data_IF_723116993820
#
_entry.id   IF_723116993820
#
_cell.length_a   1.000
_cell.length_b   1.000
_cell.length_c   1.000
_cell.angle_alpha   90.00
_cell.angle_beta   90.00
_cell.angle_gamma   90.00
#
_symmetry.space_group_name_H-M   'P 1'
#
loop_
_entity.id
_entity.type
_entity.pdbx_description
1 polymer ?
#
# COMPACT_ATOMS: atom_id res chain seq x y z
N UNK A 1 9.25 -11.63 17.44
CA UNK A 1 7.61 -12.42 16.82
C UNK A 1 7.77 -13.50 17.27
N UNK A 2 6.35 -14.01 17.92
CA UNK A 2 5.99 -15.52 18.17
C UNK A 2 5.95 -16.03 16.76
N UNK A 3 6.68 -17.32 16.49
CA UNK A 3 6.62 -17.92 14.63
C UNK A 3 4.66 -18.35 15.35
N UNK A 4 4.15 -17.87 14.05
CA UNK A 4 2.41 -17.98 13.98
C UNK A 4 2.70 -20.19 13.53
N UNK A 5 1.99 -20.76 14.22
CA UNK A 5 1.53 -21.98 14.06
C UNK A 5 1.22 -22.60 12.40
N UNK A 6 1.97 -23.22 11.94
CA UNK A 6 1.59 -23.46 10.48
C UNK A 6 0.16 -23.80 10.05
N UNK A 7 -0.57 -22.60 9.71
CA UNK A 7 -2.00 -23.23 9.50
C UNK A 7 -2.64 -23.55 8.03
N UNK A 8 -3.48 -24.56 7.84
CA UNK A 8 -3.54 -25.68 6.92
C UNK A 8 -3.58 -25.02 4.84
N UNK A 9 -3.01 -24.78 4.12
CA UNK A 9 -3.49 -23.98 2.72
C UNK A 9 -4.95 -23.50 2.58
N UNK A 10 -5.68 -24.16 2.78
CA UNK A 10 -7.31 -23.99 2.69
C UNK A 10 -7.77 -23.05 3.71
N UNK A 11 -6.82 -22.46 5.39
CA UNK A 11 -7.74 -21.88 6.09
C UNK A 11 -7.69 -19.96 5.84
N UNK A 12 -6.37 -20.04 4.62
CA UNK A 12 -6.00 -18.83 3.81
C UNK A 12 -6.85 -17.78 3.56
N UNK A 13 -7.89 -18.33 3.26
CA UNK A 13 -9.29 -17.81 2.31
C UNK A 13 -10.39 -17.48 3.16
N UNK A 14 -10.28 -17.68 4.63
CA UNK A 14 -11.51 -18.05 5.54
C UNK A 14 -10.65 -17.81 6.83
N UNK A 15 -10.36 -16.50 7.46
CA UNK A 15 -9.64 -15.88 8.55
C UNK A 15 -9.54 -14.65 9.24
N UNK A 16 -9.59 -14.48 10.15
CA UNK A 16 -9.64 -12.76 11.11
C UNK A 16 -7.98 -12.93 10.53
N UNK A 17 -7.13 -12.27 9.95
CA UNK A 17 -5.59 -12.40 10.23
C UNK A 17 -4.96 -11.45 10.56
N UNK A 18 -5.66 -10.01 10.43
CA UNK A 18 -4.72 -9.09 11.10
C UNK A 18 -5.78 -7.79 12.09
N UNK A 19 -5.44 -7.04 12.96
CA UNK A 19 -5.99 -6.24 13.49
C UNK A 19 -5.56 -5.18 14.23
N UNK A 20 -6.35 -4.10 13.90
CA UNK A 20 -5.71 -2.74 14.67
C UNK A 20 -6.67 -2.05 15.59
N UNK A 21 -5.79 -1.97 17.29
CA UNK A 21 -7.19 -1.09 17.61
C UNK A 21 -6.69 0.32 17.24
N UNK A 22 -7.98 1.08 17.00
CA UNK A 22 -8.31 2.48 17.27
C UNK A 22 -8.64 3.40 18.48
N UNK A 23 -7.58 3.70 18.77
CA UNK A 23 -8.27 4.97 20.67
C UNK A 23 -8.41 5.74 19.97
N UNK A 24 -8.57 6.71 19.25
CA UNK A 24 -9.24 7.93 18.82
C UNK A 24 -10.97 7.70 18.82
N UNK A 25 -11.13 6.85 18.01
CA UNK A 25 -12.81 6.38 18.16
C UNK A 25 -12.91 5.09 18.77
N UNK A 26 -12.29 4.20 19.92
CA UNK A 26 -12.19 3.30 20.69
C UNK A 26 -13.02 2.45 19.65
N UNK A 27 -12.57 2.17 18.65
CA UNK A 27 -12.79 0.74 17.32
C UNK A 27 -11.74 -0.08 17.26
N UNK A 28 -11.92 -1.35 16.81
CA UNK A 28 -11.22 -2.22 16.52
C UNK A 28 -11.31 -2.63 14.99
N UNK A 29 -10.45 -2.41 13.74
CA UNK A 29 -10.55 -2.53 12.33
C UNK A 29 -9.94 -4.25 12.53
N UNK A 30 -10.89 -5.32 12.19
CA UNK A 30 -10.69 -6.64 11.83
C UNK A 30 -10.29 -6.37 10.72
N UNK A 31 -9.04 -7.49 9.94
CA UNK A 31 -9.00 -7.67 8.54
C UNK A 31 -9.32 -9.05 8.14
N UNK A 32 -9.95 -9.39 7.25
CA UNK A 32 -10.94 -11.06 7.29
C UNK A 32 -10.70 -11.16 6.19
N UNK A 33 -10.62 -12.81 5.91
CA UNK A 33 -10.81 -13.01 4.30
C UNK A 33 -11.78 -14.06 4.57
N UNK A 34 -13.05 -14.64 3.72
CA UNK A 34 -13.92 -15.36 3.05
C UNK A 34 -15.08 -14.47 3.38
N UNK A 35 -15.46 -13.36 3.82
CA UNK A 35 -16.74 -13.12 3.61
C UNK A 35 -17.58 -12.68 2.14
N UNK A 36 -17.11 -13.02 1.31
CA UNK A 36 -17.76 -13.12 -0.02
C UNK A 36 -18.56 -11.41 -0.09
N UNK A 37 -17.65 -10.43 -0.21
CA UNK A 37 -18.27 -8.87 -0.34
C UNK A 37 -17.88 -8.36 -1.84
N UNK A 38 -18.96 -7.40 -1.60
CA UNK A 38 -19.26 -6.83 -3.32
C UNK A 38 -17.75 -6.15 -3.25
N UNK A 39 -16.67 -5.54 -4.37
CA UNK A 39 -15.68 -4.60 -4.15
C UNK A 39 -16.49 -3.57 -4.29
N UNK A 40 -15.49 -2.08 -3.55
CA UNK A 40 -15.69 -1.01 -3.64
C UNK A 40 -17.21 -0.72 -2.82
N UNK A 41 -17.50 -1.58 -2.13
CA UNK A 41 -18.81 -1.39 -2.03
C UNK A 41 -19.22 -1.41 -0.02
N UNK A 42 -20.24 -0.65 0.72
CA UNK A 42 -20.89 -0.96 1.90
C UNK A 42 -21.41 -2.33 1.57
N UNK A 43 -21.28 -3.31 3.24
CA UNK A 43 -22.46 -4.26 3.09
C UNK A 43 -22.89 -3.94 4.25
N UNK A 44 -24.14 -4.34 4.70
CA UNK A 44 -25.15 -4.31 5.52
C UNK A 44 -24.00 -4.75 7.04
N UNK A 45 -23.65 -3.78 7.84
CA UNK A 45 -22.64 -4.06 9.25
C UNK A 45 -23.69 -5.13 9.96
N UNK A 46 -25.33 -4.80 9.77
CA UNK A 46 -26.17 -5.63 11.12
C UNK A 46 -26.15 -6.89 10.41
N UNK A 47 -25.25 -7.35 9.59
CA UNK A 47 -25.52 -8.44 9.55
C UNK A 47 -24.18 -9.34 9.91
N UNK A 48 -23.45 -8.60 10.49
CA UNK A 48 -21.94 -9.08 11.32
C UNK A 48 -21.92 -8.72 12.55
N UNK A 49 -21.31 -9.59 13.49
CA UNK A 49 -21.29 -9.21 14.84
C UNK A 49 -19.44 -9.58 14.78
N UNK A 50 -18.54 -8.55 15.84
CA UNK A 50 -17.37 -8.50 16.43
C UNK A 50 -17.55 -9.66 17.52
N UNK A 51 -16.33 -10.23 17.68
CA UNK A 51 -16.02 -11.04 18.86
C UNK A 51 -14.96 -11.13 19.47
N UNK A 52 -14.83 -10.93 20.49
CA UNK A 52 -13.10 -10.55 20.98
C UNK A 52 -13.43 -12.06 22.01
N UNK A 53 -12.09 -12.41 22.79
CA UNK A 53 -11.90 -13.59 23.59
C UNK A 53 -10.39 -13.84 23.74
N UNK A 54 -10.55 -14.59 24.72
CA UNK A 54 -8.91 -15.05 25.00
C UNK A 54 -8.93 -16.59 24.83
N UNK A 55 -9.70 -17.38 24.33
CA UNK A 55 -10.19 -18.71 24.15
C UNK A 55 -11.55 -18.80 23.38
N UNK A 56 -10.97 -19.26 22.29
CA UNK A 56 -12.21 -19.30 21.23
C UNK A 56 -12.93 -20.50 21.25
N UNK A 57 -12.30 -21.49 22.10
CA UNK A 57 -12.62 -22.76 21.95
C UNK A 57 -13.43 -22.94 23.45
N UNK A 58 -13.96 -21.90 24.13
CA UNK A 58 -14.50 -21.94 25.00
C UNK A 58 -15.81 -20.83 25.18
N UNK A 59 -16.58 -20.95 24.83
CA UNK A 59 -18.10 -19.25 24.68
C UNK A 59 -17.59 -18.61 25.77
N UNK A 60 -17.92 -19.17 27.21
CA UNK A 60 -17.73 -18.13 28.06
C UNK A 60 -16.60 -17.17 28.45
N UNK A 61 -15.40 -17.09 27.45
CA UNK A 61 -14.70 -16.30 27.48
C UNK A 61 -14.53 -15.23 26.29
N UNK A 62 -16.10 -15.33 25.71
CA UNK A 62 -15.91 -13.96 24.24
C UNK A 62 -17.17 -13.41 24.53
N UNK A 63 -16.83 -11.89 24.44
CA UNK A 63 -17.63 -11.08 24.41
C UNK A 63 -18.24 -10.55 22.74
N UNK A 64 -19.15 -10.41 22.26
CA UNK A 64 -19.74 -10.03 21.09
C UNK A 64 -19.95 -8.11 21.04
N UNK A 65 -19.70 -7.67 19.89
CA UNK A 65 -19.95 -6.16 20.13
C UNK A 65 -20.50 -6.20 18.47
N UNK A 66 -20.85 -4.64 17.99
CA UNK A 66 -21.38 -4.36 17.05
C UNK A 66 -20.39 -4.36 15.74
N UNK A 67 -20.31 -4.94 14.66
CA UNK A 67 -19.79 -4.21 13.53
C UNK A 67 -20.85 -2.99 12.99
N UNK A 68 -19.43 -1.83 13.02
CA UNK A 68 -19.33 -0.44 12.75
C UNK A 68 -19.86 -0.33 11.17
N UNK A 69 -18.80 -0.77 10.69
CA UNK A 69 -18.29 -0.65 8.97
C UNK A 69 -18.09 -1.77 8.54
N UNK A 70 -18.53 -2.17 7.44
CA UNK A 70 -17.88 -3.82 6.56
C UNK A 70 -18.44 -3.68 5.34
N UNK A 71 -16.72 -3.62 4.46
CA UNK A 71 -16.15 -3.74 3.47
C UNK A 71 -15.11 -4.23 2.97
N UNK A 72 -15.02 -4.93 1.85
CA UNK A 72 -13.74 -5.27 1.31
C UNK A 72 -13.49 -6.32 1.97
N UNK A 73 -11.94 -6.38 2.86
CA UNK A 73 -11.38 -7.16 3.72
C UNK A 73 -11.85 -6.93 5.06
N UNK A 74 -12.28 -5.37 5.49
CA UNK A 74 -12.10 -4.70 6.32
C UNK A 74 -13.45 -4.81 7.38
N UNK A 75 -13.28 -4.77 8.28
CA UNK A 75 -14.50 -4.72 9.51
C UNK A 75 -14.11 -3.88 11.18
N UNK A 76 -15.10 -2.38 10.93
CA UNK A 76 -14.60 -2.03 11.90
C UNK A 76 -15.81 -2.18 13.05
N UNK A 77 -14.91 -3.01 14.61
CA UNK A 77 -15.67 -3.31 15.51
C UNK A 77 -15.65 -1.82 16.22
N UNK A 78 -16.84 -2.07 17.22
CA UNK A 78 -17.17 -1.11 18.02
C UNK A 78 -16.09 -2.05 19.35
N UNK A 79 -15.47 -1.34 19.78
CA UNK A 79 -14.35 -2.29 21.36
C UNK A 79 -15.16 -2.14 22.22
N UNK A 80 -15.16 -3.81 22.49
CA UNK A 80 -15.61 -3.41 24.43
C UNK A 80 -14.60 -2.85 25.21
N UNK A 81 -15.18 -2.42 26.69
CA UNK A 81 -15.01 -1.46 27.44
C UNK A 81 -13.33 -2.16 28.05
N UNK A 82 -13.76 -3.65 28.34
CA UNK A 82 -12.88 -4.28 29.29
C UNK A 82 -11.81 -4.75 28.58
N UNK A 83 -12.15 -4.60 26.59
CA UNK A 83 -10.87 -4.66 25.86
C UNK A 83 -10.08 -3.63 26.31
N UNK A 84 -10.48 -2.17 25.99
CA UNK A 84 -9.92 -0.84 26.12
C UNK A 84 -8.99 -0.81 27.53
N UNK A 85 -9.50 -1.22 28.41
CA UNK A 85 -8.99 -0.88 29.70
C UNK A 85 -8.12 -1.88 29.87
N UNK A 86 -7.69 -2.88 29.10
CA UNK A 86 -6.47 -3.71 29.57
C UNK A 86 -5.34 -3.26 28.44
N UNK A 87 -5.80 -2.82 27.34
CA UNK A 87 -4.87 -2.24 26.32
C UNK A 87 -4.27 -1.00 27.12
N UNK A 88 -4.80 -0.07 27.70
CA UNK A 88 -4.84 1.07 28.78
C UNK A 88 -3.85 0.93 29.99
N UNK A 89 -4.15 -0.21 30.60
CA UNK A 89 -2.87 -0.63 31.75
C UNK A 89 -1.73 -1.42 31.02
N UNK A 90 -1.77 -2.18 29.95
CA UNK A 90 -0.65 -2.88 29.48
C UNK A 90 0.47 -1.55 28.73
N UNK A 91 -0.19 -0.02 28.39
CA UNK A 91 0.92 0.81 28.09
C UNK A 91 1.83 1.88 29.21
N UNK A 92 1.09 1.45 30.24
CA UNK A 92 1.75 1.78 31.44
C UNK A 92 3.19 0.78 32.11
N UNK A 93 4.02 1.09 31.04
CA UNK A 93 5.33 0.41 30.92
C UNK A 93 5.77 -0.29 32.00
N UNK A 94 5.32 -1.23 32.87
CA UNK A 94 5.76 -1.62 34.33
C UNK A 94 4.41 -3.32 34.57
N UNK A 95 4.22 -3.49 33.19
CA UNK A 95 3.38 -4.75 33.53
C UNK A 95 4.14 -5.91 32.13
N UNK A 96 4.33 -7.13 32.67
CA UNK A 96 4.69 -8.44 31.73
C UNK A 96 3.41 -8.39 30.57
N UNK A 97 3.42 -8.74 29.57
CA UNK A 97 2.36 -8.96 28.57
C UNK A 97 1.35 -10.12 28.89
N UNK A 98 0.42 -9.51 29.37
CA UNK A 98 -0.49 -10.45 29.77
C UNK A 98 -0.68 -12.13 29.27
N UNK A 99 -0.69 -12.54 29.87
CA UNK A 99 -0.83 -14.22 29.53
C UNK A 99 -1.51 -14.77 28.59
N UNK A 100 -2.39 -13.86 28.04
CA UNK A 100 -3.30 -14.30 27.47
C UNK A 100 -3.58 -13.24 26.37
N UNK A 101 -3.12 -12.74 25.85
CA UNK A 101 -3.40 -11.48 24.97
C UNK A 101 -5.08 -11.36 24.27
N UNK A 102 -6.34 -10.63 24.07
CA UNK A 102 -7.45 -10.56 23.31
C UNK A 102 -7.22 -11.37 22.10
N UNK A 103 -7.80 -11.96 21.72
CA UNK A 103 -7.84 -12.00 20.16
C UNK A 103 -9.27 -11.65 19.86
N UNK A 104 -9.51 -11.22 18.11
CA UNK A 104 -10.83 -10.48 17.80
C UNK A 104 -10.99 -11.43 16.54
N UNK A 105 -12.35 -11.43 16.20
CA UNK A 105 -12.50 -12.06 14.72
C UNK A 105 -14.44 -11.76 14.20
N UNK A 106 -14.69 -12.16 13.31
CA UNK A 106 -15.88 -11.52 12.96
C UNK A 106 -16.45 -12.97 12.73
N UNK A 107 -18.27 -12.87 13.38
CA UNK A 107 -19.23 -13.69 12.89
C UNK A 107 -20.46 -13.06 12.05
N UNK A 108 -20.29 -13.74 10.66
CA UNK A 108 -21.84 -13.58 10.28
C UNK A 108 -22.91 -13.90 10.70
N UNK A 109 -24.24 -13.23 10.83
CA UNK A 109 -25.19 -13.44 11.44
C UNK A 109 -26.08 -14.30 10.19
N UNK A 110 -27.11 -15.24 10.81
CA UNK A 110 -27.71 -15.85 9.33
C UNK A 110 -27.85 -17.43 10.09
N UNK A 111 -28.66 -18.71 8.84
CA UNK A 111 -28.10 -19.61 9.11
C UNK A 111 -26.74 -20.49 9.26
N UNK A 112 -26.57 -21.42 9.57
CA UNK A 112 -24.91 -21.40 9.53
C UNK A 112 -23.82 -20.62 10.29
N UNK A 113 -24.13 -19.74 10.72
CA UNK A 113 -23.55 -18.62 11.23
C UNK A 113 -22.20 -19.23 12.11
N UNK A 114 -20.88 -19.21 11.57
CA UNK A 114 -19.60 -19.47 12.07
C UNK A 114 -19.24 -18.20 12.48
N UNK A 115 -18.25 -18.19 13.13
CA UNK A 115 -17.05 -17.65 13.82
C UNK A 115 -15.73 -17.63 12.87
N UNK A 116 -15.36 -16.72 12.16
CA UNK A 116 -14.01 -16.68 11.52
C UNK A 116 -12.75 -17.20 12.23
N UNK A 117 -12.37 -18.48 11.56
CA UNK A 117 -11.12 -18.48 12.76
C UNK A 117 -10.13 -17.16 13.21
N UNK A 118 -9.14 -17.34 13.78
CA UNK A 118 -8.69 -15.75 14.49
C UNK A 118 -7.40 -16.19 14.52
N UNK A 119 -6.38 -15.72 14.12
CA UNK A 119 -4.81 -15.46 14.22
C UNK A 119 -4.10 -14.36 14.72
N UNK A 120 -5.23 -13.50 14.91
CA UNK A 120 -4.84 -11.96 15.02
C UNK A 120 -5.54 -11.45 16.45
N UNK A 121 -3.94 -10.41 16.94
CA UNK A 121 -4.04 -9.95 18.48
C UNK A 121 -4.25 -8.23 17.84
N UNK A 122 -5.25 -7.84 18.48
CA UNK A 122 -6.05 -6.31 17.96
C UNK A 122 -4.37 -5.27 18.88
N UNK A 123 -3.33 -4.81 17.85
CA UNK A 123 -2.23 -4.15 18.19
C UNK A 123 -2.67 -2.66 18.21
N UNK A 124 -2.59 -1.54 19.47
CA UNK A 124 -2.81 -0.35 19.81
C UNK A 124 -2.01 0.15 18.33
N UNK A 125 -2.81 0.97 17.68
CA UNK A 125 -2.58 1.92 17.00
C UNK A 125 -2.22 3.33 17.89
N UNK A 126 -0.40 4.23 17.08
CA UNK A 126 -0.26 5.18 18.08
C UNK A 126 -1.54 6.06 17.83
N UNK A 127 -1.71 6.51 19.62
CA UNK A 127 -2.49 7.96 19.35
C UNK A 127 -2.20 8.97 18.62
N UNK A 128 -2.83 9.36 17.65
CA UNK A 128 -3.19 11.09 17.80
C UNK A 128 -2.97 11.87 18.86
N UNK A 129 -2.96 11.93 20.04
CA UNK A 129 -3.87 12.32 20.85
C UNK A 129 -3.62 13.96 20.99
N UNK A 130 -4.58 14.87 20.71
CA UNK A 130 -4.61 16.22 20.25
C UNK A 130 -4.48 16.82 19.30
N UNK A 131 -4.39 18.07 18.69
CA UNK A 131 -3.61 18.58 17.64
C UNK A 131 -2.67 18.24 17.45
N UNK A 132 -1.68 17.22 17.42
CA UNK A 132 0.03 17.34 16.91
C UNK A 132 0.00 17.33 15.79
N UNK A 133 0.46 18.62 15.60
CA UNK A 133 1.12 19.09 14.02
C UNK A 133 1.83 17.35 13.28
N UNK A 134 1.61 16.77 12.32
CA UNK A 134 2.56 15.77 11.81
C UNK A 134 3.71 15.31 12.34
N UNK A 135 4.18 14.38 12.15
CA UNK A 135 6.23 14.63 12.16
C UNK A 135 6.71 14.41 11.12
N UNK A 136 5.93 14.19 10.15
CA UNK A 136 6.38 14.01 8.80
C UNK A 136 5.14 14.66 7.43
N UNK A 137 5.67 15.69 6.64
CA UNK A 137 4.81 16.11 5.85
C UNK A 137 4.53 15.16 4.75
N UNK A 138 5.15 14.22 4.15
CA UNK A 138 5.08 13.36 2.73
C UNK A 138 5.55 11.91 3.45
N UNK A 139 4.75 10.68 3.45
CA UNK A 139 5.40 9.31 3.83
C UNK A 139 5.07 8.65 2.64
N UNK A 140 5.34 7.61 2.18
CA UNK A 140 4.95 6.43 1.01
C UNK A 140 4.84 5.29 1.97
N UNK A 141 3.77 5.03 1.27
CA UNK A 141 3.25 3.84 1.24
C UNK A 141 3.37 2.51 0.04
N UNK A 142 4.09 1.35 -0.13
CA UNK A 142 4.45 0.76 -1.22
C UNK A 142 4.19 -0.91 -0.36
N UNK A 143 3.69 -2.04 -1.45
CA UNK A 143 3.57 -3.34 -1.01
C UNK A 143 4.58 -4.08 -2.01
N UNK A 144 5.77 -5.22 -1.85
CA UNK A 144 6.76 -5.67 -2.21
C UNK A 144 6.81 -6.95 -2.37
N UNK A 145 6.93 -7.77 -3.37
CA UNK A 145 7.78 -8.66 -3.42
C UNK A 145 8.38 -9.17 -4.41
N UNK A 146 9.57 -9.43 -4.07
CA UNK A 146 10.80 -9.93 -5.07
C UNK A 146 11.21 -8.45 -5.50
N UNK A 147 11.27 -7.61 -4.71
CA UNK A 147 11.01 -5.92 -5.91
C UNK A 147 12.44 -5.51 -4.87
N UNK A 148 13.55 -5.94 -4.31
CA UNK A 148 14.69 -5.67 -3.71
C UNK A 148 15.48 -4.73 -4.79
N UNK A 149 15.64 -4.82 -6.03
CA UNK A 149 16.63 -4.65 -6.74
C UNK A 149 16.06 -3.15 -6.82
N UNK A 150 14.59 -2.86 -7.00
CA UNK A 150 14.23 -1.36 -7.11
C UNK A 150 14.35 -0.45 -6.22
N UNK A 151 14.60 -0.78 -4.52
CA UNK A 151 14.20 0.14 -3.86
C UNK A 151 15.20 1.05 -3.04
N UNK A 152 16.79 0.71 -3.03
CA UNK A 152 17.77 1.91 -3.22
C UNK A 152 17.74 2.98 -4.08
N UNK A 153 17.35 2.70 -5.38
CA UNK A 153 17.25 3.92 -6.01
C UNK A 153 15.97 4.51 -6.06
N UNK A 154 14.62 3.76 -5.41
CA UNK A 154 13.48 4.57 -5.46
C UNK A 154 13.73 5.41 -4.01
N UNK A 155 13.73 4.55 -3.06
CA UNK A 155 14.04 5.66 -1.54
C UNK A 155 15.15 6.68 -1.68
N UNK A 156 16.27 6.39 -2.09
CA UNK A 156 17.30 7.86 -2.45
C UNK A 156 16.90 8.81 -3.29
N UNK A 157 15.90 8.42 -4.37
CA UNK A 157 15.72 9.34 -5.40
C UNK A 157 14.27 10.77 -4.47
N UNK A 158 13.61 9.47 -3.68
CA UNK A 158 12.23 9.71 -3.08
C UNK A 158 12.89 10.77 -1.84
N UNK A 159 13.64 10.38 -1.26
CA UNK A 159 14.35 11.15 -0.04
C UNK A 159 14.35 12.38 -0.79
N UNK A 160 15.06 12.30 -1.41
CA UNK A 160 15.94 13.95 -2.18
C UNK A 160 14.92 15.05 -2.55
N UNK A 161 13.53 14.17 -2.95
CA UNK A 161 12.76 15.23 -3.20
C UNK A 161 11.88 15.25 -2.17
N UNK A 162 11.99 15.25 -0.98
CA UNK A 162 11.15 15.50 0.05
C UNK A 162 10.32 14.43 0.51
N UNK A 163 10.00 13.26 0.11
CA UNK A 163 9.56 12.02 1.08
C UNK A 163 10.65 11.88 2.53
N UNK A 164 9.86 11.74 2.90
CA UNK A 164 10.63 12.19 4.88
C UNK A 164 10.16 10.56 5.68
N UNK A 165 9.74 9.60 5.12
CA UNK A 165 9.21 8.17 5.73
C UNK A 165 8.54 7.32 4.99
N UNK A 166 9.05 6.06 5.03
CA UNK A 166 8.33 4.97 4.09
C UNK A 166 7.54 3.88 5.48
N UNK A 167 6.83 3.08 4.27
CA UNK A 167 5.86 2.01 4.76
C UNK A 167 6.07 0.81 3.72
N UNK A 168 7.25 -0.11 4.06
CA UNK A 168 6.83 -1.01 3.04
C UNK A 168 6.52 -2.49 3.45
N UNK A 169 5.52 -2.95 3.07
CA UNK A 169 4.63 -3.79 3.04
C UNK A 169 5.01 -5.27 2.37
N UNK A 170 5.96 -5.95 2.98
CA UNK A 170 6.51 -7.46 2.69
C UNK A 170 5.68 -8.13 2.30
N UNK A 171 5.36 -8.55 0.98
CA UNK A 171 4.34 -9.65 0.99
C UNK A 171 5.25 -11.29 0.45
N UNK A 172 5.86 -11.17 1.99
CA UNK A 172 6.68 -12.90 1.53
C UNK A 172 7.93 -12.58 0.33
N UNK A 173 8.57 -11.81 0.31
CA UNK A 173 9.46 -11.87 -0.14
C UNK A 173 10.92 -12.90 -0.27
N UNK A 174 11.73 -12.91 -0.91
CA UNK A 174 12.69 -13.94 -1.01
C UNK A 174 13.97 -13.51 -1.25
N UNK A 175 14.29 -12.43 -2.04
CA UNK A 175 15.20 -11.60 -2.19
C UNK A 175 15.53 -10.87 -1.27
N UNK A 176 16.49 -10.11 -1.31
CA UNK A 176 17.57 -9.41 -0.78
C UNK A 176 16.46 -7.78 0.38
N UNK A 177 15.05 -7.91 0.06
CA UNK A 177 14.14 -6.50 0.48
C UNK A 177 14.89 -6.64 1.90
N UNK A 178 14.67 -7.08 3.22
CA UNK A 178 14.54 -7.23 4.20
C UNK A 178 16.56 -6.33 4.43
N UNK A 179 17.60 -7.01 3.59
CA UNK A 179 18.77 -6.64 4.08
C UNK A 179 18.56 -5.03 3.26
N UNK A 180 18.53 -4.64 2.47
CA UNK A 180 18.33 -3.12 1.99
C UNK A 180 17.17 -2.34 2.62
N UNK A 181 16.07 -2.94 3.33
CA UNK A 181 15.50 -1.93 4.17
C UNK A 181 16.20 -1.72 5.26
N UNK A 182 17.01 -2.72 5.99
CA UNK A 182 18.23 -2.16 7.19
C UNK A 182 19.28 -1.37 7.16
N UNK A 183 19.85 -1.75 5.67
CA UNK A 183 20.86 -0.07 5.27
C UNK A 183 20.41 0.75 5.03
N UNK A 184 18.74 1.28 4.62
CA UNK A 184 18.45 1.97 4.16
C UNK A 184 17.56 2.83 5.51
N UNK A 185 17.89 2.26 6.59
CA UNK A 185 17.13 2.66 7.99
C UNK A 185 17.29 4.18 8.16
N UNK A 186 18.47 4.65 8.27
CA UNK A 186 18.45 6.17 8.41
C UNK A 186 17.75 7.39 7.74
N UNK A 187 16.71 6.80 6.48
CA UNK A 187 15.91 7.05 5.75
C UNK A 187 14.40 6.90 6.52
N UNK A 188 14.55 6.50 7.74
CA UNK A 188 13.25 6.34 8.19
C UNK A 188 11.97 5.34 7.96
N UNK A 189 12.71 4.52 6.95
CA UNK A 189 12.08 2.99 6.16
C UNK A 189 11.93 2.03 7.02
N UNK A 190 10.59 1.17 7.48
CA UNK A 190 9.81 0.55 8.09
C UNK A 190 9.42 -0.26 7.45
N UNK A 191 9.91 -1.82 7.50
CA UNK A 191 9.24 -3.21 6.87
C UNK A 191 8.12 -3.53 7.90
N UNK A 192 6.83 -3.81 7.09
CA UNK A 192 6.13 -4.12 7.64
C UNK A 192 5.89 -5.68 7.20
N UNK A 193 6.07 -7.28 7.55
CA UNK A 193 5.63 -8.28 7.04
C UNK A 193 4.04 -8.16 6.81
N UNK A 194 3.91 -8.69 5.79
CA UNK A 194 2.37 -8.58 5.26
C UNK A 194 2.18 -10.14 3.95
N UNK A 195 2.12 -11.15 4.64
CA UNK A 195 2.21 -12.55 3.97
C UNK A 195 0.78 -13.29 3.95
N UNK A 196 0.05 -11.73 3.41
CA UNK A 196 -1.51 -12.09 3.25
C UNK A 196 -1.69 -12.12 1.18
N UNK A 197 -2.59 -13.44 0.95
CA UNK A 197 -2.21 -13.22 -0.35
C UNK A 197 -3.69 -12.62 -1.02
N UNK A 198 -3.09 -11.73 -2.00
CA UNK A 198 -4.02 -11.04 -2.40
C UNK A 198 -5.24 -9.81 -1.85
N UNK A 199 -4.56 -9.11 -1.26
CA UNK A 199 -4.73 -8.57 0.17
C UNK A 199 -3.90 -6.49 0.31
N UNK A 200 -3.45 -6.41 -1.34
CA UNK A 200 -3.09 -5.04 -1.52
C UNK A 200 -4.01 -3.78 -0.84
N UNK A 201 -5.63 -3.65 -1.21
CA UNK A 201 -6.14 -2.95 -0.34
C UNK A 201 -6.09 -3.05 1.00
N UNK A 202 -6.44 -4.05 1.46
CA UNK A 202 -6.03 -4.14 2.94
C UNK A 202 -4.73 -3.71 3.42
N UNK A 203 -3.78 -3.98 3.05
CA UNK A 203 -2.46 -3.66 3.66
C UNK A 203 -2.34 -2.15 3.14
N UNK A 204 -2.62 -2.04 2.15
CA UNK A 204 -2.73 0.46 2.14
C UNK A 204 -3.31 0.86 3.13
N UNK A 205 -4.92 0.10 3.08
CA UNK A 205 -5.93 0.39 4.58
C UNK A 205 -5.27 0.26 5.76
N UNK A 206 -4.41 -0.81 6.38
CA UNK A 206 -3.57 -0.94 7.05
C UNK A 206 -2.19 -0.25 7.64
N UNK A 207 -2.05 0.32 6.32
CA UNK A 207 -0.81 1.65 6.05
C UNK A 207 -1.14 2.67 6.51
N UNK A 208 -2.61 3.07 6.02
CA UNK A 208 -3.17 4.33 6.03
C UNK A 208 -3.08 4.83 7.10
N UNK A 209 -3.67 3.63 8.26
CA UNK A 209 -4.23 3.53 9.45
C UNK A 209 -2.83 3.86 10.72
N UNK A 210 -2.05 2.86 10.43
CA UNK A 210 -0.84 3.64 10.94
C UNK A 210 -0.18 4.63 10.48
N UNK A 211 0.03 5.06 9.33
CA UNK A 211 1.08 6.14 9.08
C UNK A 211 -0.24 7.49 9.76
N UNK A 212 -1.63 7.37 10.02
CA UNK A 212 -2.13 8.61 10.66
C UNK A 212 -1.46 9.48 11.49
N UNK A 213 -1.16 8.41 12.59
CA UNK A 213 -0.48 9.82 13.26
C UNK A 213 1.04 10.51 13.32
N UNK A 214 1.34 10.43 12.40
CA UNK A 214 3.15 10.17 12.09
C UNK A 214 3.06 11.46 10.41
N UNK A 215 2.00 10.89 9.36
CA UNK A 215 2.60 11.57 8.51
C UNK A 215 0.97 12.20 7.68
N UNK A 216 1.22 13.80 7.37
CA UNK A 216 0.20 14.22 6.61
C UNK A 216 -0.30 14.27 5.58
N UNK A 217 0.77 13.81 4.61
CA UNK A 217 0.13 13.10 3.37
C UNK A 217 0.96 11.92 3.24
N UNK A 218 0.37 10.90 2.86
CA UNK A 218 0.75 9.41 2.48
C UNK A 218 0.26 9.28 0.86
N UNK A 219 1.58 8.52 0.37
CA UNK A 219 1.16 8.60 -1.39
C UNK A 219 1.47 7.11 -1.38
N UNK A 220 0.49 6.03 -2.38
CA UNK A 220 -0.06 4.88 -2.32
C UNK A 220 0.95 4.37 -3.56
N UNK A 221 1.87 4.14 -3.81
CA UNK A 221 2.69 3.95 -5.30
C UNK A 221 3.31 2.57 -5.13
N UNK A 222 3.63 1.97 -6.43
CA UNK A 222 4.92 0.91 -6.52
C UNK A 222 6.47 1.29 -6.41
N UNK A 223 7.37 0.56 -6.17
CA UNK A 223 8.46 0.77 -6.17
C UNK A 223 9.07 1.00 -7.85
N UNK A 224 8.47 0.82 -9.01
CA UNK A 224 8.79 1.43 -10.16
C UNK A 224 8.16 2.58 -10.30
N UNK A 225 7.32 3.31 -9.52
CA UNK A 225 6.45 4.29 -9.62
C UNK A 225 7.59 5.75 -9.14
N UNK A 226 7.56 6.97 -9.79
CA UNK A 226 8.47 7.65 -9.25
C UNK A 226 7.92 9.15 -9.80
N UNK A 227 7.91 9.93 -8.34
CA UNK A 227 7.34 11.48 -8.54
C UNK A 227 8.20 12.16 -9.41
N UNK A 228 7.62 13.32 -10.16
CA UNK A 228 8.38 13.70 -11.44
C UNK A 228 7.92 14.94 -11.07
N UNK A 229 8.66 15.69 -10.88
CA UNK A 229 8.26 17.75 -10.72
C UNK A 229 8.70 18.37 -12.12
N UNK A 230 8.25 18.60 -13.26
CA UNK A 230 9.04 19.28 -14.45
C UNK A 230 9.63 20.40 -13.71
N UNK A 231 9.10 21.45 -13.25
CA UNK A 231 9.86 22.76 -13.02
C UNK A 231 10.72 22.08 -11.91
N UNK A 232 11.91 23.06 -12.14
CA UNK A 232 13.43 22.38 -11.49
C UNK A 232 13.43 23.29 -9.87
N UNK A 233 12.50 24.17 -9.68
CA UNK A 233 12.33 25.60 -8.79
C UNK A 233 10.81 25.05 -7.61
N UNK A 234 10.43 23.97 -7.96
CA UNK A 234 9.26 23.38 -7.70
C UNK A 234 9.69 22.42 -6.69
N UNK A 235 9.64 22.40 -5.08
CA UNK A 235 10.00 21.23 -4.27
C UNK A 235 8.26 20.73 -4.18
N UNK A 236 8.46 19.31 -3.90
CA UNK A 236 7.15 18.44 -3.27
C UNK A 236 6.78 19.05 -1.84
N UNK A 237 7.72 19.43 -0.97
CA UNK A 237 7.54 20.03 0.02
C UNK A 237 5.93 22.04 -0.25
N UNK A 238 6.75 22.34 -1.67
CA UNK A 238 5.42 23.48 -1.68
C UNK A 238 4.21 23.04 -2.81
N UNK A 239 4.50 21.70 -2.79
CA UNK A 239 3.07 21.55 -3.47
C UNK A 239 2.10 21.11 -2.47
N UNK A 240 2.63 20.33 -1.72
CA UNK A 240 1.64 19.85 -0.07
C UNK A 240 1.86 21.01 0.69
N UNK A 241 2.33 21.83 0.79
CA UNK A 241 2.05 23.27 1.58
C UNK A 241 0.93 23.76 1.39
N UNK A 242 0.67 23.99 -0.04
CA UNK A 242 -0.31 25.01 -0.71
C UNK A 242 -1.48 24.58 -0.55
N UNK A 243 -1.24 22.71 -0.56
CA UNK A 243 -2.69 22.08 -0.42
C UNK A 243 -3.43 22.24 1.13
N UNK A 244 -2.27 22.23 1.88
CA UNK A 244 -2.22 21.96 3.49
C UNK A 244 -2.53 23.40 3.76
N UNK A 245 -2.32 24.73 3.64
CA UNK A 245 -2.75 25.58 4.06
C UNK A 245 -3.70 26.43 3.28
N UNK A 246 -3.71 26.55 1.75
CA UNK A 246 -4.80 26.79 0.91
C UNK A 246 -5.95 26.46 0.84
N UNK A 247 -6.01 25.00 0.92
CA UNK A 247 -7.10 24.08 0.59
C UNK A 247 -7.20 22.67 1.50
N UNK A 248 -7.65 23.33 2.84
CA UNK A 248 -8.08 22.39 4.23
C UNK A 248 -8.76 21.11 3.26
N UNK A 249 -9.95 21.82 2.78
CA UNK A 249 -10.64 20.34 2.67
C UNK A 249 -9.97 19.18 0.99
N UNK A 250 -9.13 19.77 0.44
CA UNK A 250 -8.86 19.00 0.09
C UNK A 250 -7.53 17.63 0.42
N UNK A 251 -8.04 16.76 -0.10
CA UNK A 251 -7.46 15.25 0.77
C UNK A 251 -7.07 14.14 0.01
N UNK A 252 -7.03 14.78 -1.00
CA UNK A 252 -6.34 13.54 -2.03
C UNK A 252 -5.90 14.34 -3.42
N UNK A 253 -4.75 14.13 -3.81
CA UNK A 253 -3.99 14.90 -5.14
C UNK A 253 -3.68 13.76 -5.74
N UNK A 254 -4.76 13.62 -6.84
CA UNK A 254 -4.46 12.37 -7.86
C UNK A 254 -3.72 13.38 -9.20
N UNK A 255 -2.36 12.21 -8.96
CA UNK A 255 -1.62 12.09 -10.34
C UNK A 255 -1.33 11.57 -11.22
N UNK A 256 -1.18 11.90 -12.50
CA UNK A 256 -1.09 11.47 -13.44
C UNK A 256 0.18 10.80 -13.95
N UNK A 257 -0.10 9.29 -14.39
CA UNK A 257 0.70 8.70 -14.54
C UNK A 257 1.45 7.98 -16.24
N UNK A 258 2.96 8.23 -16.46
CA UNK A 258 2.96 8.03 -17.31
C UNK A 258 3.86 6.50 -17.78
N UNK A 259 3.24 5.86 -18.70
CA UNK A 259 3.66 4.43 -18.72
C UNK A 259 5.61 4.52 -19.09
N UNK A 260 5.99 3.63 -19.14
CA UNK A 260 7.39 3.78 -19.37
C UNK A 260 8.10 2.30 -19.72
N UNK A 261 8.52 1.69 -21.23
CA UNK A 261 9.03 1.17 -21.72
C UNK A 261 10.52 0.54 -21.77
N UNK A 262 11.04 -0.26 -22.65
CA UNK A 262 12.51 -1.27 -22.19
C UNK A 262 13.23 0.14 -23.05
N UNK A 263 13.05 0.87 -23.59
CA UNK A 263 13.64 2.38 -24.35
C UNK A 263 14.86 1.25 -25.07
N UNK A 264 15.07 0.02 -26.22
CA UNK A 264 15.66 -0.40 -26.76
C UNK A 264 16.01 -1.15 -25.60
N UNK A 265 16.48 -1.30 -24.28
CA UNK A 265 17.35 -2.21 -23.57
C UNK A 265 16.82 -3.76 -23.95
N UNK A 266 17.34 -4.78 -24.24
CA UNK A 266 17.42 -6.31 -23.48
C UNK A 266 17.20 -6.54 -22.21
N UNK A 267 17.93 -5.73 -21.26
CA UNK A 267 18.90 -6.23 -19.76
C UNK A 267 18.22 -4.97 -19.24
N UNK A 268 18.02 -5.27 -17.76
CA UNK A 268 18.10 -4.41 -16.31
C UNK A 268 19.14 -3.03 -16.92
N UNK A 269 18.94 -1.76 -17.44
CA UNK A 269 20.03 -0.91 -17.38
C UNK A 269 20.96 -1.23 -15.64
N UNK A 270 21.82 -1.39 -15.48
CA UNK A 270 23.28 -1.12 -14.76
C UNK A 270 23.07 0.18 -13.57
N UNK A 271 22.74 1.32 -14.59
CA UNK A 271 22.42 2.22 -13.70
C UNK A 271 21.09 2.51 -13.11
N UNK A 272 20.21 2.17 -12.85
CA UNK A 272 18.61 2.00 -12.32
C UNK A 272 17.52 2.61 -13.53
N UNK A 273 16.34 2.39 -12.84
CA UNK A 273 15.09 2.50 -13.81
C UNK A 273 15.11 3.72 -14.39
N UNK A 274 15.24 4.54 -13.84
CA UNK A 274 15.32 6.22 -14.38
C UNK A 274 16.54 7.01 -15.09
N UNK A 275 17.37 5.99 -15.53
CA UNK A 275 18.64 6.32 -16.19
C UNK A 275 18.65 5.37 -17.32
N UNK A 276 18.33 4.06 -17.69
CA UNK A 276 17.88 3.35 -18.86
C UNK A 276 16.38 3.72 -19.59
N UNK A 277 15.59 3.75 -18.95
CA UNK A 277 14.48 3.54 -19.46
C UNK A 277 13.92 5.26 -19.94
N UNK A 278 14.04 5.46 -21.08
CA UNK A 278 13.70 7.06 -21.64
C UNK A 278 12.61 6.97 -22.62
N UNK A 279 12.16 6.10 -22.67
CA UNK A 279 10.81 5.93 -23.43
C UNK A 279 9.55 5.44 -23.00
N UNK A 280 8.18 6.24 -23.39
CA UNK A 280 7.22 6.13 -22.92
C UNK A 280 6.03 6.21 -23.78
N UNK A 281 5.07 5.57 -23.42
CA UNK A 281 3.75 5.75 -24.53
C UNK A 281 3.39 7.15 -24.35
N UNK A 282 2.66 7.43 -25.52
CA UNK A 282 2.04 9.14 -25.51
C UNK A 282 0.70 9.65 -24.80
N UNK A 283 -0.11 8.49 -24.31
CA UNK A 283 -1.54 8.65 -23.54
C UNK A 283 -0.85 8.07 -22.00
N UNK A 284 -1.40 9.04 -21.25
CA UNK A 284 -1.02 8.83 -19.81
C UNK A 284 -2.29 7.69 -19.54
N UNK A 285 -1.42 6.87 -18.42
CA UNK A 285 -2.49 6.10 -17.56
C UNK A 285 -3.45 6.15 -16.25
N UNK A 286 -3.61 5.82 -15.43
CA UNK A 286 -4.84 5.86 -14.57
C UNK A 286 -3.69 7.25 -13.78
N UNK A 287 -4.43 7.43 -12.64
CA UNK A 287 -3.49 8.24 -11.74
C UNK A 287 -2.87 7.30 -10.41
N UNK A 288 -2.18 7.58 -10.00
CA UNK A 288 -1.80 7.24 -8.15
C UNK A 288 -2.02 8.97 -7.68
N UNK A 289 -2.47 8.49 -6.21
CA UNK A 289 -2.72 9.48 -5.24
C UNK A 289 -1.85 9.33 -3.94
N UNK A 290 -2.07 10.86 -3.89
CA UNK A 290 -1.29 10.89 -2.24
C UNK A 290 -3.02 11.79 -1.36
N UNK A 291 -2.38 11.37 -0.07
CA UNK A 291 -3.89 11.37 0.65
C UNK A 291 -3.55 12.10 2.11
N UNK A 292 -4.63 12.63 2.96
CA UNK A 292 -4.50 12.90 3.92
C UNK A 292 -4.67 11.83 4.45
N UNK A 293 -4.29 10.76 5.38
CA UNK A 293 -5.16 9.78 5.97
C UNK A 293 -6.19 10.08 7.15
N UNK A 294 -6.07 11.40 7.60
CA UNK A 294 -7.06 11.61 8.92
C UNK A 294 -8.36 11.68 7.77
N UNK A 295 -8.29 12.26 6.76
CA UNK A 295 -9.34 12.43 6.04
C UNK A 295 -10.52 11.53 5.21
N UNK A 296 -9.60 9.62 5.59
CA UNK A 296 -10.45 8.96 5.05
C UNK A 296 -11.68 8.22 5.65
N UNK A 297 -12.48 7.61 4.63
CA UNK A 297 -13.85 7.36 5.27
C UNK A 297 -13.51 6.01 6.52
N UNK A 298 -14.51 6.04 7.33
CA UNK A 298 -14.17 4.83 8.20
C UNK A 298 -14.36 3.46 7.93
N UNK A 299 -14.87 3.12 6.58
CA UNK A 299 -15.05 2.24 6.16
C UNK A 299 -13.42 1.82 4.91
N UNK A 300 -12.90 2.75 5.08
CA UNK A 300 -11.38 2.20 4.12
C UNK A 300 -11.37 1.70 2.92
N UNK A 301 -12.88 1.67 2.16
CA UNK A 301 -12.52 1.33 1.34
C UNK A 301 -11.79 2.17 -0.15
N UNK A 302 -11.07 1.48 -0.53
CA UNK A 302 -10.22 1.44 -1.56
C UNK A 302 -10.04 0.89 -2.97
N UNK A 303 -9.01 1.79 -4.15
CA UNK A 303 -9.31 0.57 -5.19
C UNK A 303 -7.60 1.02 -5.87
N UNK A 304 -6.75 0.39 -4.84
CA UNK A 304 -5.74 0.79 -5.04
C UNK A 304 -4.63 2.08 -5.45
N UNK A 305 -5.73 2.66 -6.32
CA UNK A 305 -5.24 4.16 -6.78
C UNK A 305 -5.62 5.02 -6.02
N UNK A 306 -6.94 4.97 -5.03
CA UNK A 306 -7.21 6.38 -4.42
C UNK A 306 -8.02 5.69 -3.06
N UNK A 307 -8.88 6.22 -1.99
CA UNK A 307 -9.52 5.81 -1.18
C UNK A 307 -10.90 6.53 -1.35
N UNK A 308 -11.73 6.04 -0.09
CA UNK A 308 -12.93 6.84 -0.53
C UNK A 308 -12.63 7.66 0.55
N UNK A 309 -13.38 9.28 0.70
CA UNK A 309 -12.24 10.33 1.84
C UNK A 309 -14.12 10.40 2.37
N UNK A 310 -13.90 11.11 3.58
CA UNK A 310 -15.02 11.93 4.60
C UNK A 310 -15.54 12.49 3.98
N UNK A 311 -17.28 12.70 4.08
CA UNK A 311 -17.46 13.96 3.76
C UNK A 311 -17.16 14.86 4.39
N UNK A 312 -17.53 16.15 3.07
CA UNK A 312 -16.98 17.80 2.70
C UNK A 312 -15.22 17.45 2.35
N UNK A 313 -14.82 16.14 2.12
CA UNK A 313 -13.19 16.57 1.92
C UNK A 313 -13.15 15.77 0.61
N UNK A 314 -12.49 16.82 -0.63
CA UNK A 314 -12.26 16.10 -2.36
C UNK A 314 -10.73 15.70 -2.56
N UNK A 315 -11.13 15.15 -4.09
CA UNK A 315 -9.77 14.96 -4.25
C UNK A 315 -9.74 16.23 -5.62
N UNK A 316 -8.30 16.54 -5.94
CA UNK A 316 -8.15 17.29 -6.59
C UNK A 316 -7.12 16.80 -7.98
N UNK A 317 -6.96 16.75 -9.50
CA UNK A 317 -6.42 16.28 -10.60
C UNK A 317 -5.04 17.58 -10.30
N UNK A 318 -4.21 17.15 -9.66
CA UNK A 318 -2.81 17.53 -10.36
C UNK A 318 -2.39 18.41 -11.69
N UNK A 319 -1.62 19.20 -12.12
CA UNK A 319 -1.50 19.51 -12.85
C UNK A 319 -0.14 19.03 -13.51
N UNK A 320 -0.21 18.51 -14.61
CA UNK A 320 0.91 17.90 -15.34
C UNK A 320 2.26 18.84 -15.45
N UNK A 321 2.20 20.05 -15.74
CA UNK A 321 3.31 21.12 -15.26
C UNK A 321 3.66 20.91 -13.99
N UNK A 322 3.49 20.51 -12.57
CA UNK A 322 3.27 20.74 -11.09
C UNK A 322 4.12 19.37 -10.97
N UNK A 323 3.18 18.31 -11.41
CA UNK A 323 3.61 16.53 -11.05
C UNK A 323 3.15 15.83 -11.80
N UNK A 324 3.96 14.95 -12.39
CA UNK A 324 3.66 13.56 -12.90
C UNK A 324 4.08 12.54 -12.20
N UNK A 325 3.54 10.98 -12.48
CA UNK A 325 4.38 9.92 -12.31
C UNK A 325 4.66 9.34 -13.67
N UNK A 326 6.29 8.58 -13.28
CA UNK A 326 6.81 8.17 -14.14
C UNK A 326 6.74 6.38 -13.66
N UNK A 327 5.74 5.70 -14.61
CA UNK A 327 6.05 4.15 -13.78
C UNK A 327 6.43 3.44 -15.00
N UNK A 328 7.72 2.72 -15.03
CA UNK A 328 8.59 1.81 -15.17
C UNK A 328 7.89 0.47 -15.08
N UNK A 329 6.60 0.21 -15.99
CA UNK A 329 6.00 -0.74 -16.14
C UNK A 329 6.21 -2.02 -16.71
N UNK A 330 6.63 -1.32 -18.12
CA UNK A 330 7.33 -1.94 -19.12
C UNK A 330 8.41 -2.12 -19.27
N UNK A 331 9.35 -2.80 -18.20
CA UNK A 331 11.01 -3.13 -17.95
C UNK A 331 11.58 -3.76 -19.28
N UNK A 332 12.71 -4.45 -19.62
CA UNK A 332 13.26 -5.16 -19.93
C UNK A 332 12.86 -6.62 -19.46
N UNK A 333 12.89 -7.65 -20.87
CA UNK A 333 11.74 -8.43 -20.42
C UNK A 333 12.03 -9.68 -19.39
N UNK A 334 13.46 -10.00 -18.93
CA UNK A 334 12.90 -10.56 -17.51
C UNK A 334 12.84 -10.35 -16.36
N UNK A 335 12.64 -8.70 -16.29
CA UNK A 335 11.92 -8.26 -14.87
C UNK A 335 10.65 -8.20 -15.24
N UNK A 336 9.77 -7.94 -16.83
CA UNK A 336 8.39 -7.80 -16.69
C UNK A 336 8.05 -9.24 -17.03
N UNK A 337 8.71 -10.72 -16.96
CA UNK A 337 8.22 -11.80 -16.99
C UNK A 337 7.85 -12.08 -15.43
N UNK A 338 8.74 -11.67 -14.52
CA UNK A 338 8.36 -11.65 -13.18
C UNK A 338 7.08 -11.20 -12.57
N UNK A 339 6.79 -9.94 -13.01
CA UNK A 339 5.95 -9.37 -12.76
C UNK A 339 4.24 -10.10 -13.39
N UNK A 340 4.72 -10.42 -15.07
CA UNK A 340 3.90 -11.00 -16.01
C UNK A 340 3.27 -12.75 -15.05
N UNK A 341 3.84 -12.92 -14.34
CA UNK A 341 3.67 -14.58 -14.06
C UNK A 341 3.00 -14.33 -12.51
N UNK A 342 3.36 -13.04 -11.73
CA UNK A 342 2.65 -13.02 -10.74
C UNK A 342 1.20 -12.04 -10.45
N UNK A 343 0.99 -11.17 -11.81
CA UNK A 343 -0.35 -10.49 -11.67
C UNK A 343 -1.75 -11.24 -12.04
N UNK A 344 -1.50 -12.19 -11.10
CA UNK A 344 -3.05 -12.93 -10.46
C UNK A 344 -3.68 -11.99 -9.56
N UNK A 345 -3.43 -10.41 -9.27
CA UNK A 345 -3.79 -9.35 -8.08
C UNK A 345 -3.79 -8.54 -9.09
N UNK A 346 -4.78 -7.71 -9.69
CA UNK A 346 -6.10 -7.14 -8.76
C UNK A 346 -7.62 -7.20 -10.02
N UNK A 347 -7.54 -7.82 -11.18
CA UNK A 347 -8.85 -7.57 -12.19
C UNK A 347 -8.96 -8.80 -12.94
N UNK A 348 -7.95 -10.07 -13.10
CA UNK A 348 -7.83 -11.08 -14.15
C UNK A 348 -8.38 -12.21 -13.32
N UNK A 349 -9.11 -12.85 -13.55
CA UNK A 349 -8.82 -14.36 -12.91
C UNK A 349 -7.70 -15.10 -14.30
N UNK A 350 -6.99 -15.76 -13.29
CA UNK A 350 -5.96 -16.56 -14.26
C UNK A 350 -5.47 -15.70 -15.92
N UNK A 351 -4.08 -15.16 -15.84
CA UNK A 351 -3.56 -14.64 -17.17
C UNK A 351 -3.53 -16.01 -18.57
N UNK A 352 -3.31 -16.63 -17.73
CA UNK A 352 -3.68 -18.17 -18.51
C UNK A 352 -5.23 -18.28 -19.13
N UNK A 353 -5.81 -17.67 -18.46
CA UNK A 353 -7.09 -17.47 -19.25
C UNK A 353 -7.71 -16.87 -20.34
N UNK A 354 -7.77 -17.14 -21.57
CA UNK A 354 -8.55 -16.58 -22.76
C UNK A 354 -9.51 -15.18 -22.90
N UNK A 355 -10.46 -15.32 -21.79
CA UNK A 355 -11.56 -14.74 -21.59
C UNK A 355 -11.26 -13.37 -21.84
N UNK A 356 -10.22 -12.22 -21.33
CA UNK A 356 -9.95 -10.93 -21.32
C UNK A 356 -8.28 -10.79 -22.27
N UNK A 357 -8.75 -11.76 -22.85
CA UNK A 357 -6.77 -11.28 -23.84
C UNK A 357 -6.85 -9.36 -24.59
N UNK A 358 -8.11 -8.90 -24.46
CA UNK A 358 -8.15 -7.41 -24.84
C UNK A 358 -8.51 -6.35 -23.81
N UNK A 359 -8.59 -7.03 -22.64
CA UNK A 359 -8.97 -5.85 -21.38
C UNK A 359 -7.06 -4.98 -21.48
N UNK A 360 -7.68 -3.49 -21.29
CA UNK A 360 -6.87 -3.02 -20.68
C UNK A 360 -5.68 -2.86 -19.55
N UNK A 361 -6.24 -3.87 -18.68
CA UNK A 361 -5.51 -4.11 -17.75
C UNK A 361 -4.43 -5.60 -18.48
N UNK A 362 -4.18 -5.94 -19.71
CA UNK A 362 -3.53 -6.62 -20.29
C UNK A 362 -2.30 -5.38 -20.59
N UNK A 363 -0.81 -6.36 -21.24
CA UNK A 363 0.00 -5.85 -21.71
C UNK A 363 -0.42 -6.04 -22.81
N UNK A 364 -0.31 -5.08 -23.64
CA UNK A 364 -1.02 -4.77 -25.16
C UNK A 364 -0.15 -5.61 -26.41
N UNK A 365 -0.47 -6.62 -26.71
CA UNK A 365 0.46 -7.83 -27.71
C UNK A 365 1.12 -8.62 -27.41
N UNK A 366 0.64 -9.09 -25.96
CA UNK A 366 0.87 -10.37 -25.13
C UNK A 366 -0.02 -11.32 -24.98
N UNK A 367 -0.07 -12.53 -25.75
CA UNK A 367 -1.03 -13.91 -25.13
C UNK A 367 -0.79 -13.82 -23.71
N UNK A 368 -1.51 -15.47 -23.27
CA UNK A 368 -1.33 -15.67 -22.29
C UNK A 368 0.16 -16.54 -21.71
N UNK A 369 0.71 -16.69 -22.69
CA UNK A 369 2.24 -17.33 -22.37
C UNK A 369 3.07 -16.50 -22.03
N UNK A 370 4.33 -16.39 -20.98
CA UNK A 370 5.46 -15.74 -21.25
C UNK A 370 6.37 -15.95 -21.79
N UNK A 371 6.26 -15.63 -23.05
CA UNK A 371 7.09 -16.18 -24.16
C UNK A 371 7.78 -14.79 -24.47
N UNK A 372 8.83 -13.75 -24.62
CA UNK A 372 9.29 -12.66 -25.04
C UNK A 372 9.17 -12.61 -26.41
N UNK A 373 8.29 -11.66 -26.58
CA UNK A 373 8.52 -10.79 -28.40
C UNK A 373 9.75 -10.61 -28.70
N UNK A 374 10.04 -11.23 -30.00
CA UNK A 374 11.37 -10.32 -30.84
C UNK A 374 11.37 -8.94 -30.84
N UNK A 375 10.47 -8.18 -30.69
CA UNK A 375 9.89 -6.80 -30.46
C UNK A 375 10.58 -5.79 -29.26
N UNK A 376 10.28 -6.99 -28.16
CA UNK A 376 9.62 -6.60 -26.63
C UNK A 376 10.78 -5.17 -26.33
N UNK A 377 12.09 -4.94 -26.66
CA UNK A 377 12.96 -4.00 -26.52
C UNK A 377 12.33 -2.59 -26.92
N UNK A 378 12.03 -3.10 -27.99
CA UNK A 378 11.70 -1.46 -28.80
C UNK A 378 10.07 -1.07 -28.55
N UNK A 379 9.14 -2.01 -27.65
CA UNK A 379 7.86 -1.34 -27.64
C UNK A 379 7.69 -0.45 -26.91
N UNK A 380 6.79 -0.12 -26.78
CA UNK A 380 6.11 1.37 -25.42
C UNK A 380 6.75 2.29 -25.41
N UNK A 381 7.30 2.85 -26.90
CA UNK A 381 8.26 4.18 -27.35
C UNK A 381 8.37 5.18 -28.22
N UNK A 382 6.52 5.83 -27.71
CA UNK A 382 6.01 6.51 -28.51
C UNK A 382 6.69 8.03 -28.60
N UNK A 383 7.21 8.95 -26.83
CA UNK A 383 7.62 9.64 -26.99
C UNK A 383 8.83 9.29 -25.84
N UNK A 384 9.92 10.01 -26.45
CA UNK A 384 11.41 9.98 -25.82
C UNK A 384 11.16 11.44 -24.95
N UNK A 385 11.18 10.76 -23.53
CA UNK A 385 11.16 11.42 -22.50
C UNK A 385 12.32 11.42 -21.44
N UNK A 386 13.20 12.10 -21.35
CA UNK A 386 14.57 12.23 -20.18
C UNK A 386 14.15 13.40 -19.29
N UNK A 387 13.38 13.74 -18.97
CA UNK A 387 12.88 14.93 -17.58
C UNK A 387 13.32 14.12 -17.03
N UNK A 388 12.77 13.06 -15.90
CA UNK A 388 13.32 12.62 -14.97
C UNK A 388 15.41 12.02 -14.97
N UNK A 389 15.45 11.44 -15.67
CA UNK A 389 16.64 10.89 -15.83
C UNK A 389 17.99 12.37 -15.50
N UNK A 390 17.16 13.28 -16.84
CA UNK A 390 18.11 14.58 -16.37
C UNK A 390 18.19 15.33 -15.00
N UNK A 391 17.10 15.10 -14.40
CA UNK A 391 17.15 15.52 -12.90
C UNK A 391 17.51 14.82 -12.34
N UNK A 392 17.61 13.69 -12.12
CA UNK A 392 18.11 12.61 -11.37
C UNK A 392 19.70 13.40 -11.43
N UNK A 393 20.12 13.62 -12.90
CA UNK A 393 21.69 13.34 -13.42
C UNK A 393 22.29 15.03 -12.51
N UNK A 394 21.26 15.73 -12.49
CA UNK A 394 21.38 16.83 -11.71
C UNK A 394 21.96 17.09 -10.47
N UNK A 395 20.95 16.39 -9.89
CA UNK A 395 20.55 16.24 -8.50
C UNK A 395 21.15 15.22 -7.97
N UNK A 396 21.63 14.30 -8.11
CA UNK A 396 21.93 12.72 -7.43
C UNK A 396 23.40 12.16 -8.04
N UNK A 397 23.83 12.62 -9.41
CA UNK A 397 24.83 12.24 -9.81
C UNK A 397 26.39 13.09 -9.19
N UNK A 398 27.10 12.34 -9.29
CA UNK A 398 28.67 12.80 -8.79
C UNK A 398 29.24 13.93 -10.00
N UNK A 399 29.65 15.17 -10.01
CA UNK A 399 30.10 15.84 -10.87
C UNK A 399 31.19 15.40 -11.68
N UNK A 400 31.76 14.88 -11.05
CA UNK A 400 33.06 14.49 -11.78
C UNK A 400 33.15 13.22 -12.71
N UNK A 401 32.14 11.86 -11.23
CA UNK A 401 32.17 10.95 -12.46
C UNK A 401 30.94 10.08 -13.14
N UNK A 402 29.49 11.20 -13.29
CA UNK A 402 28.00 11.13 -13.46
C UNK A 402 27.76 9.83 -12.90
N UNK A 403 28.72 9.10 -12.00
CA UNK A 403 28.19 8.12 -11.42
C UNK A 403 26.93 8.61 -10.46
N UNK A 404 25.53 7.53 -10.64
CA UNK A 404 24.04 7.51 -9.44
C UNK A 404 24.92 6.66 -8.20
N UNK A 405 24.07 7.00 -7.29
CA UNK A 405 24.64 6.75 -5.69
C UNK A 405 23.72 5.27 -5.21
N UNK A 406 23.32 4.32 -6.25
CA UNK A 406 22.46 3.35 -5.95
C UNK A 406 23.74 2.14 -6.60
#
# INVERSE_FOLDING_TARGET
MLPVAPMLPRQWDFLAYDSLLDGDDNSTIVFVKGLNLRPERLSDASRYECVFGWDFTRPRYLITSNALTVAQEIVRCRTPLSVLRRHSAAADDLQPPAKFPVMVSVKARGRGARILPSVTRPTLLPSGGGKREAKHRMCICTMVRNQARFLTEWITYHAHIGVERWFIYDNNSEDSAEHIVRVMEDYNVTRHAWPWVKTQEAGFAHCALRARAACEWVGFMDVDEFLYLPSPELSLHDVLKNYSMGFPHVAELRTVCHTFGPSGHRAPPPDGVTMGYTCRMASPERHKSIIRPEALSPSLINVVHHFHLKDGFQYVNMDRGVMVINHYKYQAWEVFKEKFYRRVATYVADWQDEENVGSKDRAPGLGTKAVEPPDWHSRFCEVKDTGLRDRVLRILANQTTGQVPW
#
